data_IF_715580200811
#
_entry.id   IF_715580200811
#
_cell.length_a   1.000
_cell.length_b   1.000
_cell.length_c   1.000
_cell.angle_alpha   90.00
_cell.angle_beta   90.00
_cell.angle_gamma   90.00
#
_symmetry.space_group_name_H-M   'P 1'
#
loop_
_entity.id
_entity.type
_entity.pdbx_description
1 polymer ?
#
# COMPACT_ATOMS: atom_id res chain seq x y z
N UNK A 1 -1.69 -9.76 22.27
CA UNK A 1 -1.82 -11.32 22.85
C UNK A 1 -3.24 -12.07 22.10
N UNK A 2 -3.13 -13.28 21.94
CA UNK A 2 -3.87 -14.34 22.03
C UNK A 2 -3.71 -15.89 22.33
N UNK A 3 -4.46 -16.12 23.05
CA UNK A 3 -4.61 -17.72 23.78
C UNK A 3 -6.21 -18.24 23.00
N UNK A 4 -5.96 -19.55 22.97
CA UNK A 4 -6.77 -20.63 22.36
C UNK A 4 -7.30 -21.86 23.42
N UNK A 5 -8.13 -21.78 23.95
CA UNK A 5 -8.87 -22.79 24.96
C UNK A 5 -10.14 -23.43 24.91
N UNK A 6 -10.98 -23.95 25.32
CA UNK A 6 -12.16 -24.92 25.24
C UNK A 6 -12.28 -26.05 24.74
N UNK A 7 -13.23 -26.45 24.88
CA UNK A 7 -12.88 -28.06 24.07
C UNK A 7 -13.01 -27.79 22.39
N UNK A 8 -12.38 -28.82 21.42
CA UNK A 8 -11.80 -28.57 20.00
C UNK A 8 -11.60 -26.69 19.71
N UNK A 9 -11.09 -26.46 20.63
CA UNK A 9 -10.39 -24.51 20.20
C UNK A 9 -11.32 -23.75 20.13
N UNK A 10 -12.66 -23.94 21.05
CA UNK A 10 -13.73 -23.25 20.18
C UNK A 10 -14.18 -22.14 21.17
N UNK A 11 -12.70 -21.34 22.13
CA UNK A 11 -12.88 -20.63 22.86
C UNK A 11 -11.34 -19.68 22.52
N UNK A 12 -11.55 -18.16 22.49
CA UNK A 12 -10.49 -17.95 22.00
C UNK A 12 -10.60 -16.43 22.87
N UNK A 13 -9.14 -16.48 23.07
CA UNK A 13 -9.05 -14.51 23.99
C UNK A 13 -7.91 -13.83 23.40
N UNK A 14 -8.31 -12.53 23.51
CA UNK A 14 -7.36 -11.61 21.92
C UNK A 14 -7.78 -10.74 23.23
N UNK A 15 -6.57 -9.93 22.86
CA UNK A 15 -5.96 -8.23 23.72
C UNK A 15 -5.36 -7.77 22.48
N UNK A 16 -5.83 -6.54 21.90
CA UNK A 16 -5.48 -5.72 20.98
C UNK A 16 -5.26 -4.54 21.57
N UNK A 17 -4.70 -4.11 20.39
CA UNK A 17 -3.96 -2.27 20.40
C UNK A 17 -3.57 -1.73 19.54
N UNK A 18 -4.38 -0.97 18.86
CA UNK A 18 -4.26 -0.33 17.51
C UNK A 18 -5.12 -0.76 16.34
N UNK A 19 -5.84 -1.92 16.85
CA UNK A 19 -6.44 -2.92 15.71
C UNK A 19 -7.94 -2.77 15.87
N UNK A 20 -7.77 -2.60 14.19
CA UNK A 20 -10.12 -2.20 14.15
C UNK A 20 -10.46 -3.06 13.53
N UNK A 21 -10.15 -4.47 13.49
CA UNK A 21 -10.28 -5.20 12.52
C UNK A 21 -9.30 -6.59 12.31
N UNK A 22 -9.76 -7.67 12.31
CA UNK A 22 -8.81 -8.80 12.50
C UNK A 22 -9.85 -10.38 12.14
N UNK A 23 -8.80 -11.03 11.65
CA UNK A 23 -9.16 -12.59 11.10
C UNK A 23 -8.65 -13.82 12.26
N UNK A 24 -9.40 -14.63 12.07
CA UNK A 24 -8.22 -15.46 13.18
C UNK A 24 -8.55 -16.50 12.52
N UNK A 25 -8.09 -18.27 12.20
CA UNK A 25 -8.37 -19.33 11.81
C UNK A 25 -8.80 -19.78 13.16
N UNK A 26 -9.95 -20.69 12.93
CA UNK A 26 -10.62 -21.56 13.81
C UNK A 26 -10.61 -22.80 12.96
N UNK A 27 -9.29 -23.14 13.34
CA UNK A 27 -9.28 -24.77 12.83
C UNK A 27 -10.05 -26.10 13.28
N UNK A 28 -10.56 -27.04 12.55
CA UNK A 28 -11.51 -27.78 13.01
C UNK A 28 -12.89 -27.47 13.32
N UNK A 29 -13.27 -26.24 13.43
CA UNK A 29 -14.65 -25.79 13.50
C UNK A 29 -15.33 -25.91 12.16
N UNK A 30 -16.40 -26.09 11.99
CA UNK A 30 -17.23 -26.51 10.48
C UNK A 30 -17.54 -24.71 10.12
N UNK A 31 -17.89 -24.60 9.01
CA UNK A 31 -18.52 -23.21 8.56
C UNK A 31 -19.80 -23.17 9.40
N UNK A 32 -20.03 -22.37 9.68
CA UNK A 32 -21.77 -21.72 10.58
C UNK A 32 -21.62 -22.41 12.17
N UNK A 33 -20.72 -22.73 12.50
CA UNK A 33 -20.36 -23.02 14.04
C UNK A 33 -20.20 -21.80 14.91
N UNK A 34 -20.35 -21.67 15.94
CA UNK A 34 -20.69 -20.48 16.91
C UNK A 34 -19.21 -20.60 17.76
N UNK A 35 -18.76 -19.70 17.86
CA UNK A 35 -16.91 -19.66 18.21
C UNK A 35 -17.49 -18.59 19.31
N UNK A 36 -16.60 -18.40 20.70
CA UNK A 36 -16.74 -17.51 21.68
C UNK A 36 -15.00 -17.06 21.72
N UNK A 37 -15.55 -15.39 21.37
CA UNK A 37 -14.01 -14.82 21.11
C UNK A 37 -14.34 -13.69 22.54
N UNK A 38 -13.79 -13.72 23.47
CA UNK A 38 -13.21 -13.07 24.52
C UNK A 38 -12.13 -12.41 23.93
N UNK A 39 -12.76 -10.90 23.46
CA UNK A 39 -11.68 -9.96 23.31
C UNK A 39 -11.91 -9.01 23.66
N UNK A 40 -10.45 -7.97 24.17
CA UNK A 40 -10.57 -6.71 24.62
C UNK A 40 -11.73 -6.19 26.29
N UNK A 41 -12.06 -7.36 26.70
CA UNK A 41 -12.97 -7.73 27.83
C UNK A 41 -14.34 -8.21 27.55
N UNK A 42 -15.03 -8.03 25.65
CA UNK A 42 -16.34 -7.84 25.80
C UNK A 42 -16.10 -9.86 25.06
N UNK A 43 -17.46 -10.59 25.28
CA UNK A 43 -17.36 -11.81 24.63
C UNK A 43 -18.10 -11.62 23.55
N UNK A 44 -17.81 -11.88 22.20
CA UNK A 44 -18.32 -12.43 20.72
C UNK A 44 -18.70 -13.58 20.51
N UNK A 45 -19.83 -13.64 19.90
CA UNK A 45 -20.35 -15.23 19.21
C UNK A 45 -20.66 -15.05 17.91
N UNK A 46 -19.16 -14.93 17.57
CA UNK A 46 -18.62 -15.29 16.19
C UNK A 46 -19.07 -16.56 15.23
N UNK A 47 -19.42 -16.40 14.38
CA UNK A 47 -19.97 -17.61 13.08
C UNK A 47 -18.94 -18.08 12.63
N UNK A 48 -18.42 -19.10 12.75
CA UNK A 48 -16.91 -19.42 11.93
C UNK A 48 -17.26 -19.88 10.22
N UNK A 49 -16.52 -18.90 9.27
CA UNK A 49 -16.98 -18.89 8.06
C UNK A 49 -15.55 -19.82 7.05
N UNK A 50 -15.83 -20.33 5.54
CA UNK A 50 -15.68 -20.79 5.11
C UNK A 50 -13.97 -19.62 4.76
N UNK A 51 -12.45 -20.19 5.03
CA UNK A 51 -11.50 -19.28 4.76
C UNK A 51 -11.17 -18.90 3.07
N UNK A 52 -11.36 -19.88 2.26
CA UNK A 52 -10.96 -19.85 0.56
C UNK A 52 -10.10 -21.01 0.81
N UNK A 53 -9.16 -21.96 1.68
CA UNK A 53 -8.30 -22.65 1.54
C UNK A 53 -8.73 -24.14 2.16
N UNK A 54 -9.89 -24.11 2.64
CA UNK A 54 -10.67 -25.54 2.73
C UNK A 54 -10.54 -25.54 4.61
N UNK A 55 -10.46 -24.64 5.13
CA UNK A 55 -10.44 -24.30 6.40
C UNK A 55 -11.48 -23.60 6.93
N UNK A 56 -11.41 -23.03 8.24
CA UNK A 56 -13.10 -21.86 8.63
C UNK A 56 -11.88 -21.20 9.24
N UNK A 57 -12.14 -19.70 9.20
CA UNK A 57 -11.99 -18.67 10.12
C UNK A 57 -13.07 -17.63 10.94
N UNK A 58 -12.98 -17.03 11.91
CA UNK A 58 -14.01 -15.89 12.47
C UNK A 58 -13.37 -14.38 11.83
N UNK A 59 -14.16 -13.73 11.56
CA UNK A 59 -13.95 -12.30 11.06
C UNK A 59 -14.94 -11.24 11.93
N UNK A 60 -13.77 -10.48 12.83
CA UNK A 60 -14.38 -9.26 13.54
C UNK A 60 -13.91 -7.74 13.28
N UNK A 61 -14.80 -7.08 13.11
CA UNK A 61 -14.69 -5.91 13.29
C UNK A 61 -15.09 -4.88 14.11
N UNK A 62 -14.38 -3.83 14.67
CA UNK A 62 -14.80 -3.21 15.66
C UNK A 62 -15.57 -1.80 15.46
N UNK A 63 -16.74 -1.83 15.89
CA UNK A 63 -18.06 -0.52 15.28
C UNK A 63 -18.20 0.20 16.60
N UNK A 64 -18.45 1.15 16.51
CA UNK A 64 -18.43 2.36 17.59
C UNK A 64 -17.87 1.90 18.79
N UNK A 65 -16.67 1.60 18.96
CA UNK A 65 -16.01 1.13 20.26
C UNK A 65 -16.26 -0.15 20.23
N UNK A 66 -17.33 -1.62 19.87
CA UNK A 66 -17.74 -2.49 20.19
C UNK A 66 -17.67 -3.52 19.21
N UNK A 67 -16.13 -4.70 19.90
CA UNK A 67 -16.17 -6.04 18.51
C UNK A 67 -17.59 -6.63 17.91
N UNK A 68 -17.46 -6.60 16.63
CA UNK A 68 -18.44 -7.85 16.40
C UNK A 68 -18.49 -8.66 15.19
N UNK A 69 -19.25 -9.40 14.91
CA UNK A 69 -19.12 -9.99 13.31
C UNK A 69 -20.66 -10.05 12.49
N UNK A 70 -20.85 -10.68 11.41
CA UNK A 70 -21.74 -10.38 10.49
C UNK A 70 -21.83 -9.55 9.79
N UNK A 71 -23.11 -8.78 8.71
CA UNK A 71 -22.77 -7.96 7.96
C UNK A 71 -22.01 -7.12 7.92
N UNK A 72 -22.40 -6.14 8.86
CA UNK A 72 -21.67 -4.42 9.06
C UNK A 72 -19.96 -4.91 9.52
N UNK A 73 -19.79 -5.85 10.26
CA UNK A 73 -18.65 -6.25 10.37
C UNK A 73 -17.51 -6.71 8.94
N UNK A 74 -18.00 -7.52 8.41
CA UNK A 74 -18.13 -7.70 6.54
C UNK A 74 -17.82 -6.29 5.70
N UNK A 75 -18.86 -5.26 6.08
CA UNK A 75 -19.14 -4.53 4.97
C UNK A 75 -17.87 -3.41 5.66
N UNK A 76 -17.19 -3.07 6.99
CA UNK A 76 -16.25 -3.15 7.45
C UNK A 76 -14.90 -3.42 6.82
N UNK A 77 -14.74 -4.79 6.80
CA UNK A 77 -13.43 -5.54 6.28
C UNK A 77 -13.54 -5.45 5.01
N UNK A 78 -14.53 -5.07 4.09
CA UNK A 78 -14.61 -5.15 2.18
C UNK A 78 -14.37 -3.81 2.47
N UNK A 79 -14.67 -2.83 3.03
CA UNK A 79 -14.22 -1.44 2.85
C UNK A 79 -13.23 -0.85 2.38
N UNK A 80 -12.73 0.65 1.76
CA UNK A 80 -11.37 0.63 1.26
C UNK A 80 -9.99 1.53 2.62
N UNK A 81 -10.47 0.65 2.94
CA UNK A 81 -9.51 0.78 4.60
C UNK A 81 -8.08 -0.34 4.23
N UNK A 82 -7.00 0.15 4.79
CA UNK A 82 -5.90 -0.62 5.01
C UNK A 82 -6.00 -1.68 4.98
N UNK A 83 -5.88 -2.67 4.95
CA UNK A 83 -5.71 -4.58 4.74
C UNK A 83 -4.70 -5.02 4.09
N UNK A 84 -4.87 -6.54 4.34
CA UNK A 84 -3.76 -7.14 4.07
C UNK A 84 -3.75 -7.94 2.85
N UNK A 85 -2.29 -7.02 1.60
CA UNK A 85 -2.26 -7.21 0.57
C UNK A 85 -2.13 -5.55 0.09
N UNK A 86 -3.39 -4.74 0.89
CA UNK A 86 -3.14 -3.77 0.33
C UNK A 86 -3.02 -2.87 1.68
N UNK A 87 -2.24 -2.45 2.54
CA UNK A 87 -1.60 -1.83 3.82
C UNK A 87 -0.31 -0.75 3.62
N UNK A 88 0.16 -0.67 2.26
CA UNK A 88 1.14 0.13 2.84
C UNK A 88 2.16 -0.52 3.47
N UNK A 89 3.98 -0.39 3.59
CA UNK A 89 4.53 1.14 2.94
C UNK A 89 4.48 1.17 1.57
N UNK A 90 5.07 2.00 0.54
CA UNK A 90 5.57 1.98 -0.34
C UNK A 90 6.27 0.40 -1.01
N UNK A 91 7.26 -0.09 0.01
CA UNK A 91 7.24 -1.47 -0.56
C UNK A 91 6.31 -2.67 -0.87
N UNK A 92 5.27 -2.45 0.18
CA UNK A 92 3.98 -3.53 -0.27
C UNK A 92 3.91 -3.51 -1.42
N UNK A 93 3.71 -2.68 -2.33
CA UNK A 93 4.04 -2.98 -3.95
C UNK A 93 4.33 -3.82 -5.32
N UNK A 94 5.39 -4.11 -4.10
CA UNK A 94 6.77 -4.64 -4.62
C UNK A 94 5.95 -6.50 -4.55
N UNK A 95 5.23 -6.76 -3.40
CA UNK A 95 5.48 -8.24 -2.53
C UNK A 95 3.97 -9.24 -3.56
N UNK A 96 3.75 -7.99 -4.80
CA UNK A 96 2.56 -8.89 -5.75
C UNK A 96 3.21 -8.09 -6.96
N UNK A 97 2.30 -9.13 -8.11
CA UNK A 97 2.54 -8.17 -9.85
C UNK A 97 2.32 -6.71 -9.81
N UNK A 98 3.99 -6.09 -10.15
CA UNK A 98 3.87 -4.99 -10.28
C UNK A 98 4.41 -4.87 -12.10
N UNK A 99 4.06 -3.30 -12.63
CA UNK A 99 4.66 -2.83 -14.16
C UNK A 99 5.05 -1.48 -13.70
N UNK A 100 6.31 -1.20 -13.92
CA UNK A 100 6.70 0.08 -14.19
C UNK A 100 6.17 0.49 -15.02
N UNK A 101 5.54 2.38 -15.65
CA UNK A 101 5.35 2.89 -16.04
C UNK A 101 5.86 4.49 -16.21
N UNK A 102 6.62 4.56 -17.25
CA UNK A 102 7.04 5.84 -17.97
C UNK A 102 6.12 6.87 -18.98
N UNK A 103 6.23 8.21 -18.37
CA UNK A 103 5.37 9.00 -19.33
C UNK A 103 6.34 9.12 -21.18
N UNK A 104 5.36 9.23 -22.16
CA UNK A 104 5.72 9.79 -22.98
C UNK A 104 5.92 11.32 -23.56
N UNK A 105 5.06 11.82 -22.52
CA UNK A 105 4.93 13.57 -22.55
C UNK A 105 6.40 13.60 -22.62
N UNK A 106 6.86 15.60 -22.45
CA UNK A 106 7.66 16.38 -21.85
C UNK A 106 7.27 17.00 -20.83
N UNK A 107 8.06 16.59 -19.55
CA UNK A 107 7.99 17.41 -18.30
C UNK A 107 8.16 18.87 -18.28
N UNK A 108 7.54 19.71 -17.56
CA UNK A 108 7.90 21.23 -17.41
C UNK A 108 8.90 21.32 -16.42
N UNK A 109 9.02 20.50 -15.46
CA UNK A 109 9.70 20.67 -14.39
C UNK A 109 11.34 19.49 -14.88
N UNK A 110 12.21 19.76 -15.59
CA UNK A 110 13.35 18.84 -16.11
C UNK A 110 13.93 18.02 -14.96
N UNK A 111 14.57 18.77 -13.71
CA UNK A 111 15.49 18.01 -12.55
C UNK A 111 14.45 17.78 -12.23
N UNK A 112 13.54 17.56 -11.63
CA UNK A 112 12.63 16.74 -10.74
C UNK A 112 12.18 15.43 -11.73
N UNK A 113 12.21 15.57 -13.04
CA UNK A 113 11.90 14.32 -14.27
C UNK A 113 12.88 13.92 -14.18
N UNK A 114 14.27 14.48 -14.52
CA UNK A 114 15.34 13.39 -14.54
C UNK A 114 15.99 12.91 -12.68
N UNK A 115 15.23 13.27 -11.84
CA UNK A 115 15.21 12.51 -10.89
C UNK A 115 14.02 11.66 -10.62
N UNK A 116 12.77 11.87 -11.43
CA UNK A 116 12.13 10.27 -10.99
C UNK A 116 12.50 9.47 -12.21
N UNK A 117 13.28 9.40 -13.08
CA UNK A 117 13.90 8.04 -14.13
C UNK A 117 15.12 7.77 -13.74
N UNK A 118 16.20 8.42 -13.10
CA UNK A 118 17.22 8.13 -12.35
C UNK A 118 16.79 7.05 -10.85
N UNK A 119 15.74 7.26 -10.28
CA UNK A 119 15.13 6.53 -9.55
C UNK A 119 14.49 5.31 -10.14
N UNK A 120 13.75 5.20 -11.32
CA UNK A 120 13.65 4.36 -12.05
C UNK A 120 14.88 3.31 -12.63
N UNK A 121 15.82 4.05 -13.08
CA UNK A 121 16.75 3.25 -13.72
C UNK A 121 17.73 2.27 -12.01
N UNK A 122 17.88 3.35 -11.26
CA UNK A 122 18.25 2.62 -10.20
C UNK A 122 17.87 1.13 -9.34
N UNK A 123 16.17 1.47 -9.35
CA UNK A 123 15.60 0.19 -9.05
C UNK A 123 15.54 -1.17 -9.88
N UNK A 124 15.79 -0.66 -11.38
CA UNK A 124 15.86 -1.47 -12.48
C UNK A 124 17.14 -2.10 -12.09
N UNK A 125 18.27 -1.67 -12.28
CA UNK A 125 19.98 -1.32 -11.99
C UNK A 125 19.76 -3.04 -10.78
N UNK A 126 19.07 -2.28 -9.18
CA UNK A 126 19.06 -3.26 -8.58
C UNK A 126 18.44 -4.62 -8.15
N UNK A 127 17.12 -4.33 -9.00
CA UNK A 127 16.08 -5.65 -9.19
C UNK A 127 16.57 -6.83 -10.29
N UNK A 128 17.56 -6.22 -11.34
CA UNK A 128 18.68 -6.82 -11.88
C UNK A 128 19.77 -7.92 -11.26
N UNK A 129 19.90 -6.91 -10.46
CA UNK A 129 21.73 -7.45 -9.54
C UNK A 129 21.13 -8.16 -8.71
N UNK A 130 20.23 -8.06 -7.63
CA UNK A 130 19.81 -8.62 -6.31
C UNK A 130 18.60 -9.54 -6.69
N UNK A 131 17.57 -9.70 -7.60
CA UNK A 131 16.84 -10.21 -7.47
C UNK A 131 16.43 -11.01 -8.54
N UNK A 132 17.41 -10.93 -9.70
CA UNK A 132 17.64 -11.91 -11.28
C UNK A 132 16.99 -11.88 -11.87
N UNK A 133 16.02 -10.69 -11.81
CA UNK A 133 14.70 -10.83 -12.93
C UNK A 133 14.72 -9.05 -13.62
N UNK A 134 13.76 -8.72 -14.30
CA UNK A 134 14.05 -7.89 -15.57
C UNK A 134 12.82 -6.87 -15.38
N UNK A 135 12.92 -5.88 -14.29
CA UNK A 135 11.59 -5.13 -14.45
C UNK A 135 10.48 -4.59 -15.68
N UNK A 136 9.65 -5.18 -15.66
CA UNK A 136 9.10 -4.92 -16.87
C UNK A 136 7.73 -3.03 -16.73
N UNK A 137 8.74 -2.76 -18.07
CA UNK A 137 8.59 -1.31 -18.05
C UNK A 137 7.56 -1.29 -19.26
N UNK A 138 6.45 -0.30 -19.19
CA UNK A 138 6.06 0.49 -20.27
C UNK A 138 5.89 1.66 -20.20
N UNK A 139 5.49 2.49 -21.62
CA UNK A 139 5.11 3.88 -21.91
C UNK A 139 3.74 4.02 -21.41
N UNK A 140 3.32 5.10 -21.03
CA UNK A 140 1.75 5.22 -20.63
C UNK A 140 1.23 5.47 -21.97
N UNK A 141 1.29 4.78 -22.94
CA UNK A 141 0.68 4.90 -24.41
C UNK A 141 0.31 3.28 -24.62
N UNK A 142 1.23 2.42 -23.80
CA UNK A 142 1.42 1.35 -24.17
C UNK A 142 1.09 0.22 -23.18
N UNK A 143 0.17 1.09 -21.74
CA UNK A 143 -0.08 0.44 -20.86
C UNK A 143 -1.23 -0.28 -21.09
N UNK A 144 -1.20 -2.06 -20.44
CA UNK A 144 -2.61 -2.64 -21.09
C UNK A 144 -3.52 -2.27 -20.31
N UNK A 145 -4.30 -2.78 -20.79
CA UNK A 145 -5.93 -2.77 -19.94
C UNK A 145 -6.14 -3.82 -18.63
N UNK A 146 -5.34 -5.26 -19.08
CA UNK A 146 -4.84 -6.25 -18.22
C UNK A 146 -3.84 -5.83 -16.86
N UNK A 147 -3.32 -4.43 -16.99
CA UNK A 147 -2.33 -4.41 -16.09
C UNK A 147 -2.52 -3.25 -15.28
N UNK A 148 -3.47 -2.71 -15.72
CA UNK A 148 -4.58 -1.62 -15.04
C UNK A 148 -5.20 -2.46 -13.90
N UNK A 149 -5.88 -3.39 -14.66
CA UNK A 149 -6.55 -4.49 -13.32
C UNK A 149 -5.79 -5.53 -12.82
N UNK A 150 -4.90 -5.75 -12.99
CA UNK A 150 -4.14 -7.08 -12.23
C UNK A 150 -2.97 -6.89 -11.97
N UNK A 151 -1.98 -5.32 -11.88
CA UNK A 151 -1.16 -5.00 -11.51
C UNK A 151 -1.09 -3.81 -10.58
N UNK A 152 -0.34 -3.62 -9.87
CA UNK A 152 0.16 -2.66 -9.00
C UNK A 152 0.78 -1.94 -10.18
N UNK A 153 0.43 -0.08 -10.07
CA UNK A 153 0.99 0.58 -11.42
C UNK A 153 1.78 1.42 -10.49
N UNK A 154 3.23 1.38 -10.76
CA UNK A 154 4.46 1.88 -10.11
C UNK A 154 4.68 3.37 -11.27
N UNK A 155 4.24 4.34 -11.61
CA UNK A 155 4.35 5.50 -12.03
C UNK A 155 5.62 7.09 -11.90
N UNK A 156 6.18 6.67 -12.92
CA UNK A 156 7.62 7.54 -13.07
C UNK A 156 7.43 9.10 -13.74
N UNK A 157 7.50 10.05 -13.25
CA UNK A 157 7.12 11.59 -13.77
C UNK A 157 6.67 12.25 -13.45
N UNK A 158 5.64 13.47 -13.80
CA UNK A 158 4.73 13.97 -13.06
C UNK A 158 3.28 13.89 -14.38
N UNK A 159 1.97 15.25 -14.32
CA UNK A 159 0.91 14.81 -14.93
C UNK A 159 1.09 15.48 -16.33
N UNK A 160 2.68 16.17 -16.44
CA UNK A 160 2.65 16.60 -17.61
C UNK A 160 3.54 15.64 -18.72
N UNK A 161 4.12 14.67 -17.92
CA UNK A 161 5.28 13.96 -18.81
C UNK A 161 4.15 12.89 -19.24
N UNK A 162 3.47 12.07 -17.88
CA UNK A 162 2.80 10.98 -17.56
C UNK A 162 1.52 10.77 -18.09
N UNK A 163 0.37 10.87 -18.69
CA UNK A 163 -0.61 10.31 -19.18
C UNK A 163 -1.37 10.18 -18.08
N UNK A 164 -0.41 8.80 -17.31
CA UNK A 164 -1.57 8.04 -16.54
C UNK A 164 -1.27 8.62 -15.22
N UNK A 165 -0.25 8.93 -14.55
CA UNK A 165 -0.62 9.97 -13.64
C UNK A 165 -1.25 11.07 -14.00
N UNK A 166 -1.31 12.14 -14.66
CA UNK A 166 -2.68 12.88 -15.07
C UNK A 166 -4.05 12.64 -14.77
N UNK A 167 -4.09 11.42 -15.50
CA UNK A 167 -5.61 10.86 -15.29
C UNK A 167 -5.75 10.22 -13.71
N UNK A 168 -4.95 9.40 -12.86
CA UNK A 168 -4.91 9.27 -11.88
C UNK A 168 -5.05 10.52 -10.66
N UNK A 169 -4.52 11.51 -10.78
CA UNK A 169 -4.04 12.66 -10.45
C UNK A 169 -5.54 13.21 -9.16
N UNK A 170 -6.16 13.13 -9.98
CA UNK A 170 -7.93 14.08 -9.30
C UNK A 170 -8.15 12.62 -7.82
N UNK A 171 -7.72 11.42 -8.58
CA UNK A 171 -8.09 10.42 -7.40
C UNK A 171 -6.93 9.64 -6.33
N UNK A 172 -5.97 10.74 -6.42
CA UNK A 172 -5.10 10.39 -5.44
C UNK A 172 -4.84 11.99 -4.79
N UNK A 173 -4.21 11.27 -3.39
CA UNK A 173 -4.00 12.09 -2.27
C UNK A 173 -3.14 13.66 -2.88
N UNK A 174 -3.18 13.67 -3.80
CA UNK A 174 -2.28 15.03 -3.95
C UNK A 174 -3.17 16.08 -5.35
N UNK A 175 -2.83 16.95 -5.30
CA UNK A 175 -3.29 18.08 -6.37
C UNK A 175 -2.37 19.25 -6.43
N UNK A 176 -2.30 18.97 -7.72
CA UNK A 176 -1.52 19.98 -8.68
C UNK A 176 -2.14 21.34 -8.48
N UNK A 177 -1.47 22.51 -8.48
CA UNK A 177 -2.30 23.83 -8.66
C UNK A 177 -1.10 24.75 -9.04
N UNK A 178 -1.17 25.14 -10.38
CA UNK A 178 0.42 25.79 -11.20
C UNK A 178 1.22 25.06 -11.61
N UNK A 179 2.22 26.05 -10.91
CA UNK A 179 3.66 24.85 -10.50
C UNK A 179 4.03 24.20 -8.84
N UNK A 180 2.84 24.36 -8.42
CA UNK A 180 3.06 24.02 -7.66
C UNK A 180 2.25 22.23 -6.95
N UNK A 181 2.37 21.60 -5.90
CA UNK A 181 1.61 20.59 -5.66
C UNK A 181 0.97 20.63 -4.19
N UNK A 182 0.25 19.98 -4.00
CA UNK A 182 -0.75 20.12 -2.39
C UNK A 182 -0.49 18.59 -1.89
N UNK A 183 0.17 18.55 -0.65
CA UNK A 183 -0.09 16.77 0.01
C UNK A 183 -0.43 17.22 1.12
N UNK A 184 -1.46 16.89 1.42
CA UNK A 184 -2.12 17.46 2.75
C UNK A 184 -2.30 18.65 2.68
N UNK A 185 -1.83 19.42 4.12
CA UNK A 185 -1.90 20.44 4.27
C UNK A 185 -0.51 21.58 3.32
N UNK A 186 0.35 20.86 3.11
CA UNK A 186 1.78 21.09 2.75
C UNK A 186 1.25 21.59 1.31
N UNK A 187 2.12 22.70 0.74
CA UNK A 187 2.15 23.34 -0.44
C UNK A 187 3.52 23.13 -1.19
N UNK A 188 4.12 22.35 -2.33
CA UNK A 188 5.63 21.85 -2.74
C UNK A 188 5.46 22.43 -4.10
N UNK A 189 6.88 23.20 -4.30
CA UNK A 189 6.87 23.61 -6.19
C UNK A 189 7.41 22.73 -6.52
N UNK A 190 6.71 22.04 -7.74
CA UNK A 190 6.99 21.42 -8.61
C UNK A 190 8.16 20.99 -9.53
N UNK A 191 8.79 22.06 -9.68
CA UNK A 191 10.08 22.25 -9.94
C UNK A 191 11.37 21.92 -9.56
N UNK A 192 10.90 21.66 -8.49
CA UNK A 192 11.90 21.34 -6.96
C UNK A 192 11.53 20.30 -6.14
N UNK A 193 10.47 19.63 -5.89
CA UNK A 193 9.77 18.81 -4.99
C UNK A 193 9.40 17.26 -6.03
N UNK A 194 9.40 16.55 -5.75
CA UNK A 194 8.69 15.10 -6.40
C UNK A 194 8.47 14.36 -5.00
N UNK A 195 6.97 14.17 -5.81
CA UNK A 195 6.20 13.75 -4.95
C UNK A 195 6.15 12.12 -4.56
N UNK A 196 6.35 11.21 -3.56
CA UNK A 196 6.49 9.94 -3.61
C UNK A 196 5.23 9.92 -2.98
N UNK A 197 4.54 8.30 -2.79
CA UNK A 197 3.46 7.82 -2.38
C UNK A 197 2.69 6.30 -3.21
N UNK A 198 2.29 5.31 -1.88
CA UNK A 198 1.71 4.61 -2.26
C UNK A 198 0.20 5.00 -2.14
N UNK A 199 -0.64 4.17 -2.91
CA UNK A 199 -2.10 4.43 -2.58
C UNK A 199 -2.96 3.15 -3.06
N UNK A 200 -4.20 3.29 -3.01
CA UNK A 200 -5.26 1.94 -3.42
C UNK A 200 -5.87 2.36 -5.08
N UNK A 201 -5.24 1.54 -5.72
CA UNK A 201 -5.42 1.73 -7.13
C UNK A 201 -6.96 2.40 -7.62
N UNK A 202 -6.85 3.31 -8.44
CA UNK A 202 -8.90 3.37 -8.82
C UNK A 202 -9.85 2.53 -9.64
N UNK A 203 -8.38 1.84 -10.62
CA UNK A 203 -8.54 0.81 -11.30
C UNK A 203 -9.05 -0.50 -10.05
N UNK A 204 -8.48 -0.93 -9.39
CA UNK A 204 -8.97 -2.16 -8.77
C UNK A 204 -8.41 -1.96 -6.85
N UNK A 205 -8.78 -1.71 -6.18
CA UNK A 205 -8.64 -1.67 -4.74
C UNK A 205 -8.24 -2.67 -4.23
N UNK A 206 -7.70 -3.81 -4.75
CA UNK A 206 -6.82 -4.94 -4.35
C UNK A 206 -5.40 -4.82 -4.84
N UNK A 207 -5.17 -3.17 -6.15
CA UNK A 207 -3.57 -3.48 -6.28
C UNK A 207 -2.96 -1.81 -5.64
N UNK A 208 -2.21 -1.62 -5.99
CA UNK A 208 -1.52 -0.05 -5.32
C UNK A 208 -1.14 0.68 -7.29
N UNK A 209 -1.21 1.74 -6.94
CA UNK A 209 -0.84 2.82 -7.80
C UNK A 209 0.39 3.18 -6.55
N UNK A 210 1.60 3.66 -7.02
CA UNK A 210 2.87 3.99 -6.65
C UNK A 210 3.62 5.47 -7.30
N UNK A 211 3.76 6.44 -6.93
CA UNK A 211 4.36 7.54 -7.82
C UNK A 211 5.83 7.42 -7.43
N UNK A 212 7.00 7.73 -8.31
CA UNK A 212 8.17 8.47 -8.51
C UNK A 212 8.96 7.25 -7.15
N UNK A 213 8.86 5.51 -6.97
CA UNK A 213 9.29 4.93 -6.40
C UNK A 213 9.47 3.52 -6.41
N UNK A 214 10.79 3.13 -6.64
CA UNK A 214 11.01 1.42 -6.75
C UNK A 214 10.94 1.12 -4.93
N UNK A 215 11.34 0.18 -4.72
CA UNK A 215 12.31 0.18 -3.52
C UNK A 215 12.27 1.11 -2.95
N UNK A 216 12.62 1.44 -1.27
CA UNK A 216 12.77 2.26 -0.73
C UNK A 216 14.07 2.31 -0.09
N UNK A 217 14.51 0.76 0.43
CA UNK A 217 16.04 0.12 0.68
C UNK A 217 16.77 0.69 -0.49
N UNK A 218 18.01 1.06 -0.40
CA UNK A 218 18.86 0.87 -1.60
C UNK A 218 20.36 -0.15 -1.83
N UNK A 219 20.98 0.32 -2.77
CA UNK A 219 22.37 -0.92 -2.60
C UNK A 219 22.78 -1.12 -1.30
N UNK A 220 22.84 -0.08 -0.74
CA UNK A 220 23.84 -0.15 0.58
C UNK A 220 23.13 -1.36 1.34
N UNK A 221 21.27 -1.65 1.49
CA UNK A 221 21.29 -2.28 1.92
C UNK A 221 21.41 -3.52 1.54
N UNK A 222 20.65 -3.65 0.06
CA UNK A 222 21.30 -5.08 -0.74
C UNK A 222 22.47 -5.87 -0.89
N UNK A 223 23.51 -5.17 -0.55
CA UNK A 223 25.57 -5.79 -0.59
C UNK A 223 24.67 -5.96 0.87
N UNK A 224 23.68 -5.54 2.11
CA UNK A 224 24.21 -6.13 3.40
C UNK A 224 23.50 -7.41 3.62
N UNK A 225 23.09 -7.26 4.63
CA UNK A 225 22.15 -8.31 5.40
C UNK A 225 20.44 -8.32 4.44
N UNK A 226 19.58 -9.13 4.91
CA UNK A 226 18.46 -9.15 4.26
C UNK A 226 17.61 -8.19 5.41
N UNK A 227 18.35 -8.65 6.88
CA UNK A 227 17.97 -7.91 7.82
C UNK A 227 17.45 -6.36 7.79
N UNK A 228 18.62 -5.65 6.93
CA UNK A 228 18.86 -3.82 6.61
C UNK A 228 17.31 -4.06 5.12
N UNK A 229 16.26 -5.09 5.09
CA UNK A 229 15.62 -5.33 3.36
C UNK A 229 14.53 -5.03 4.10
N UNK A 230 14.46 -3.64 5.07
CA UNK A 230 12.90 -3.10 5.35
C UNK A 230 12.93 -1.82 5.01
N UNK A 231 11.13 -1.12 4.70
CA UNK A 231 11.02 -0.19 4.09
C UNK A 231 11.59 1.34 4.70
N UNK A 232 12.49 2.22 3.80
CA UNK A 232 13.03 3.59 4.49
C UNK A 232 12.12 4.34 4.26
N UNK A 233 10.71 4.47 3.97
CA UNK A 233 9.58 5.57 3.42
C UNK A 233 8.59 4.68 4.42
N UNK A 234 7.33 5.99 4.60
CA UNK A 234 6.31 5.21 4.98
C UNK A 234 5.48 5.13 3.39
N UNK A 235 3.97 5.61 3.95
CA UNK A 235 2.97 5.35 2.49
C UNK A 235 3.29 6.68 1.63
N UNK A 236 3.61 7.90 1.98
CA UNK A 236 4.44 8.83 1.77
C UNK A 236 5.75 9.31 1.66
N UNK A 237 6.40 10.46 0.69
CA UNK A 237 7.22 10.99 1.25
C UNK A 237 7.44 12.19 0.07
N UNK A 238 8.10 13.38 0.50
CA UNK A 238 8.76 14.56 -0.48
C UNK A 238 9.99 14.53 -0.51
N UNK A 239 10.18 14.43 -1.75
CA UNK A 239 11.68 14.25 -2.04
C UNK A 239 12.32 16.10 -2.91
N UNK A 240 13.49 16.43 -2.51
CA UNK A 240 13.87 17.51 -2.78
C UNK A 240 14.82 17.60 -4.21
N UNK A 241 14.44 17.75 -5.42
CA UNK A 241 15.78 17.45 -6.35
C UNK A 241 17.00 18.39 -6.27
N UNK A 242 18.36 17.43 -7.09
CA UNK A 242 19.22 18.39 -7.28
C UNK A 242 20.54 17.69 -6.53
N UNK A 243 19.90 17.09 -5.76
CA UNK A 243 21.26 15.72 -5.26
C UNK A 243 20.72 14.12 -5.85
N UNK A 244 21.73 13.45 -6.08
CA UNK A 244 21.47 11.85 -6.57
C UNK A 244 20.60 11.47 -5.98
N UNK A 245 19.59 10.87 -6.32
CA UNK A 245 18.34 9.90 -5.78
C UNK A 245 17.59 10.61 -4.68
N UNK A 246 17.99 12.04 -4.88
CA UNK A 246 16.88 13.21 -4.42
C UNK A 246 16.88 13.08 -2.38
N UNK A 247 17.09 14.85 -2.07
CA UNK A 247 16.77 14.36 -0.30
C UNK A 247 15.84 14.36 0.24
N UNK A 248 15.74 13.35 0.79
CA UNK A 248 14.26 13.16 1.48
C UNK A 248 14.17 14.47 2.68
N UNK A 249 13.06 14.96 2.53
CA UNK A 249 12.32 16.21 3.20
C UNK A 249 11.75 15.62 4.27
N UNK A 250 10.44 14.75 3.99
CA UNK A 250 9.41 14.83 5.07
C UNK A 250 8.69 13.21 4.87
N UNK A 251 8.40 12.20 5.15
CA UNK A 251 7.64 10.84 5.22
C UNK A 251 7.12 10.65 5.98
N UNK A 252 6.05 10.11 6.09
CA UNK A 252 4.85 9.83 6.94
C UNK A 252 3.91 8.22 6.19
N UNK A 253 3.20 8.06 7.35
CA UNK A 253 2.02 7.13 7.17
C UNK A 253 0.57 8.15 6.69
N UNK A 254 -0.14 7.42 5.64
CA UNK A 254 -2.10 7.69 5.77
C UNK A 254 -2.79 7.02 7.00
N UNK A 255 -3.58 7.43 7.73
CA UNK A 255 -4.37 6.87 8.21
C UNK A 255 -5.23 5.90 7.78
N UNK A 256 -5.83 4.45 8.30
CA UNK A 256 -6.13 2.96 7.85
C UNK A 256 -7.18 3.63 7.19
N UNK A 257 -7.79 4.75 6.56
CA UNK A 257 -9.40 4.84 5.24
C UNK A 257 -8.18 5.80 4.27
N UNK A 258 -7.08 5.97 4.52
CA UNK A 258 -5.86 5.75 3.82
C UNK A 258 -5.93 7.66 3.16
N UNK A 259 -7.11 8.30 4.10
CA UNK A 259 -6.93 9.69 4.05
C UNK A 259 -5.78 10.43 4.76
N UNK A 260 -4.91 11.74 4.75
CA UNK A 260 -3.98 12.06 5.72
C UNK A 260 -4.03 12.40 7.14
N UNK A 261 -3.35 12.12 7.99
CA UNK A 261 -3.25 12.47 9.36
C UNK A 261 -3.60 13.61 9.87
N UNK A 262 -4.20 13.72 10.81
CA UNK A 262 -4.94 14.95 10.93
C UNK A 262 -4.08 15.40 11.74
#
# INVERSE_FOLDING_TARGET
>A
DAKRGGPQGQELDVTTRGVTALRMATPGAQPGTSINVQIDGQTVRARAKPDGKGKSCVELARLDGRWGDGPEAKRYLDSKRKKVGVQGPIDDAFMDRFVCVVGTGQSKNPIVHELALARLEAFRAAWREHFHGEVVVRTDADLLPRERADANLILFGDASSNAVIRDLSPRLPIRYVGDDFVMGTRRYNAASHLPVLIHPSPYNQKRYVVLNSGHTFGEAELKGTNALLFPRMGDWAILRAGVPGGELLEAGFFNEDWSWPQ
#
